data_IF_932577254013
#
_entry.id   IF_932577254013
#
_cell.length_a   1.000
_cell.length_b   1.000
_cell.length_c   1.000
_cell.angle_alpha   90.00
_cell.angle_beta   90.00
_cell.angle_gamma   90.00
#
_symmetry.space_group_name_H-M   'P 1'
#
loop_
_entity.id
_entity.type
_entity.pdbx_description
1 polymer ?
#
# COMPACT_ATOMS: atom_id res chain seq x y z
N UNK A 1 -22.48 83.60 -12.50
CA UNK A 1 -23.12 83.00 -11.67
C UNK A 1 -23.33 81.64 -12.27
N UNK A 2 -24.32 81.02 -13.09
CA UNK A 2 -24.22 79.84 -13.62
C UNK A 2 -23.04 79.00 -13.63
N UNK A 3 -22.11 79.41 -14.32
CA UNK A 3 -21.01 78.20 -14.83
C UNK A 3 -20.28 77.84 -13.47
N UNK A 4 -20.50 78.79 -12.16
CA UNK A 4 -19.22 78.25 -11.06
C UNK A 4 -20.06 77.37 -10.36
N UNK A 5 -21.48 77.38 -10.39
CA UNK A 5 -21.83 76.29 -9.43
C UNK A 5 -21.97 74.59 -10.13
N UNK A 6 -22.08 74.71 -11.64
CA UNK A 6 -21.75 73.67 -12.12
C UNK A 6 -20.91 72.57 -11.83
N UNK A 7 -19.22 73.59 -11.95
CA UNK A 7 -18.28 73.26 -11.45
C UNK A 7 -18.06 72.69 -10.14
N UNK A 8 -18.65 73.22 -9.17
CA UNK A 8 -18.74 72.93 -8.17
C UNK A 8 -19.28 71.66 -7.78
N UNK A 9 -20.53 71.80 -8.61
CA UNK A 9 -21.44 70.50 -7.96
C UNK A 9 -20.81 69.04 -8.69
N UNK A 10 -20.14 69.33 -9.82
CA UNK A 10 -19.20 68.14 -10.48
C UNK A 10 -17.96 68.04 -9.47
N UNK A 11 -17.34 68.45 -8.82
CA UNK A 11 -16.05 68.63 -7.91
C UNK A 11 -16.74 67.53 -6.40
N UNK A 12 -17.78 68.13 -6.30
CA UNK A 12 -18.66 67.43 -5.04
C UNK A 12 -18.53 66.11 -5.69
N UNK A 13 -19.56 66.04 -6.62
CA UNK A 13 -20.16 64.24 -7.13
C UNK A 13 -18.90 63.39 -6.94
N UNK A 14 -17.64 64.15 -7.74
CA UNK A 14 -16.22 63.32 -8.27
C UNK A 14 -15.92 63.02 -6.63
N UNK A 15 -15.43 64.49 -5.49
CA UNK A 15 -15.51 63.51 -4.18
C UNK A 15 -16.39 62.77 -3.27
N UNK A 16 -17.40 62.77 -3.70
CA UNK A 16 -18.17 61.78 -3.15
C UNK A 16 -17.79 60.12 -3.59
N UNK A 17 -17.57 60.00 -5.08
CA UNK A 17 -17.03 59.00 -5.67
C UNK A 17 -15.66 58.67 -5.39
N UNK A 18 -14.99 59.16 -4.98
CA UNK A 18 -13.89 59.26 -4.65
C UNK A 18 -14.08 58.71 -2.69
N UNK A 19 -14.62 59.12 -2.20
CA UNK A 19 -15.08 58.36 -0.81
C UNK A 19 -16.16 57.36 -0.70
N UNK A 20 -16.00 56.73 -1.56
CA UNK A 20 -16.88 55.67 -1.69
C UNK A 20 -15.81 54.72 -1.81
N UNK A 21 -14.77 54.76 -2.05
CA UNK A 21 -13.16 53.43 -2.17
C UNK A 21 -12.24 53.94 -1.10
N UNK A 22 -12.80 54.55 -0.03
CA UNK A 22 -11.76 54.73 1.51
C UNK A 22 -12.24 53.63 2.12
N UNK A 23 -11.54 52.77 2.32
CA UNK A 23 -11.36 51.62 3.61
C UNK A 23 -12.40 50.45 3.22
N UNK A 24 -12.15 49.75 1.71
CA UNK A 24 -12.07 48.37 2.12
C UNK A 24 -10.87 47.71 2.19
N UNK A 25 -10.56 48.06 3.11
CA UNK A 25 -9.15 47.57 3.54
C UNK A 25 -9.08 45.97 4.01
N UNK A 26 -9.34 44.90 3.26
CA UNK A 26 -9.21 43.49 3.63
C UNK A 26 -8.15 43.15 4.08
N UNK A 27 -7.60 43.16 5.35
CA UNK A 27 -6.59 42.82 6.37
C UNK A 27 -5.83 41.36 5.62
N UNK A 28 -5.15 41.85 5.14
CA UNK A 28 -4.02 40.72 4.88
C UNK A 28 -3.56 39.83 5.79
N UNK A 29 -4.33 38.65 5.62
CA UNK A 29 -4.33 37.46 6.56
C UNK A 29 -3.21 36.37 6.57
N UNK A 30 -2.35 36.82 5.52
CA UNK A 30 -1.32 35.72 5.45
C UNK A 30 -0.35 35.54 6.57
N UNK A 31 0.14 34.17 6.49
CA UNK A 31 1.38 33.85 7.19
C UNK A 31 2.17 34.24 6.42
N UNK A 32 3.69 34.33 7.63
CA UNK A 32 4.84 34.16 6.82
C UNK A 32 5.30 32.63 6.86
N UNK A 33 4.68 31.40 7.16
CA UNK A 33 4.78 30.11 6.82
C UNK A 33 4.39 29.91 5.26
N UNK A 34 5.10 29.64 4.58
CA UNK A 34 4.56 28.92 3.06
C UNK A 34 4.95 27.56 2.71
N UNK A 35 5.99 26.95 4.08
CA UNK A 35 6.29 25.11 3.54
C UNK A 35 7.02 25.17 4.55
N UNK A 36 6.56 23.61 4.99
CA UNK A 36 6.67 22.66 6.29
C UNK A 36 6.67 21.82 5.74
N UNK A 37 8.14 20.90 6.88
CA UNK A 37 8.62 19.56 6.82
C UNK A 37 8.49 18.92 8.28
N UNK A 38 7.41 17.81 8.34
CA UNK A 38 6.84 17.33 9.30
C UNK A 38 8.13 15.64 9.47
N UNK A 39 7.63 15.61 10.69
CA UNK A 39 7.80 14.01 11.11
C UNK A 39 6.98 12.92 10.94
N UNK A 40 7.28 11.92 9.98
CA UNK A 40 6.22 10.72 9.42
C UNK A 40 5.88 10.05 11.24
N UNK A 41 6.70 10.14 11.66
CA UNK A 41 6.48 9.50 13.16
C UNK A 41 5.36 9.90 14.06
N UNK A 42 5.56 11.23 14.09
CA UNK A 42 4.43 11.85 14.14
C UNK A 42 4.71 13.42 14.70
N UNK A 43 4.25 14.54 14.80
CA UNK A 43 4.35 15.65 14.48
C UNK A 43 3.60 16.77 15.02
N UNK A 44 4.02 17.90 15.22
CA UNK A 44 2.57 19.13 15.10
C UNK A 44 3.08 20.40 15.00
N UNK A 45 2.67 20.93 13.64
CA UNK A 45 2.71 22.30 13.63
C UNK A 45 1.66 23.37 13.78
N UNK A 46 1.73 24.47 14.00
CA UNK A 46 0.86 25.62 14.15
C UNK A 46 1.02 26.88 13.48
N UNK A 47 0.40 26.94 12.39
CA UNK A 47 0.66 28.31 11.45
C UNK A 47 -0.14 29.16 12.17
N UNK A 48 0.49 30.36 11.97
CA UNK A 48 -0.10 31.60 12.76
C UNK A 48 -0.57 32.68 11.50
N UNK A 49 -1.92 32.82 11.55
CA UNK A 49 -2.38 33.99 10.48
C UNK A 49 -1.96 35.64 11.05
N UNK A 50 -1.98 36.62 10.29
CA UNK A 50 -2.46 37.75 11.06
C UNK A 50 -3.40 38.34 11.33
N UNK A 51 -4.41 38.01 10.55
CA UNK A 51 -5.81 38.39 10.84
C UNK A 51 -6.78 37.11 10.66
N UNK A 52 -7.84 37.23 10.90
CA UNK A 52 -8.77 35.98 11.01
C UNK A 52 -9.90 35.95 9.57
N UNK A 53 -9.76 37.07 8.50
CA UNK A 53 -9.90 37.46 7.57
C UNK A 53 -9.85 35.96 6.43
N UNK A 54 -10.04 35.03 6.57
CA UNK A 54 -10.25 33.88 5.31
C UNK A 54 -11.15 32.92 6.84
N UNK A 55 -11.78 32.40 5.36
CA UNK A 55 -12.75 30.82 5.98
C UNK A 55 -12.74 29.67 5.07
N UNK A 56 -12.11 30.12 4.22
CA UNK A 56 -11.95 28.68 3.42
C UNK A 56 -10.26 28.08 3.39
N UNK A 57 -10.88 26.51 3.41
CA UNK A 57 -9.42 25.83 3.87
C UNK A 57 -9.94 24.57 2.75
N UNK A 58 -9.07 24.25 1.78
CA UNK A 58 -8.66 23.29 1.04
C UNK A 58 -7.67 22.16 0.96
N UNK A 59 -7.32 21.47 0.66
CA UNK A 59 -5.99 20.36 0.20
C UNK A 59 -5.98 20.01 -1.01
N UNK A 60 -4.86 19.90 -1.39
CA UNK A 60 -4.59 19.81 -3.27
C UNK A 60 -3.40 18.23 -2.63
N UNK A 61 -3.83 17.56 -2.80
CA UNK A 61 -2.23 15.96 -2.71
C UNK A 61 -1.75 15.78 -3.98
N UNK A 62 -0.46 16.44 -4.39
CA UNK A 62 0.11 15.80 -5.46
C UNK A 62 0.15 14.76 -6.14
N UNK A 63 -0.12 13.58 -5.36
CA UNK A 63 0.05 12.25 -5.74
C UNK A 63 -0.97 11.69 -7.00
N UNK A 64 -0.54 11.24 -7.85
CA UNK A 64 -1.28 10.50 -9.01
C UNK A 64 -2.04 10.12 -9.07
N UNK A 65 -1.59 8.85 -7.82
CA UNK A 65 -2.78 7.78 -7.24
C UNK A 65 -3.69 7.69 -5.98
N UNK A 66 -3.20 9.11 -5.41
CA UNK A 66 -4.15 9.26 -4.43
C UNK A 66 -5.44 9.62 -4.50
N UNK A 67 -6.09 8.49 -4.26
CA UNK A 67 -7.85 8.42 -4.17
C UNK A 67 -8.49 8.32 -3.02
N UNK A 68 -8.04 8.52 -1.76
CA UNK A 68 -8.65 8.76 -0.53
C UNK A 68 -9.31 9.73 -0.14
N UNK A 69 -10.49 9.61 0.32
CA UNK A 69 -11.47 10.27 0.90
C UNK A 69 -10.91 11.12 2.12
N UNK A 70 -11.24 12.57 2.13
CA UNK A 70 -10.85 13.33 3.58
C UNK A 70 -12.23 13.46 4.58
N UNK A 71 -12.23 13.31 5.83
CA UNK A 71 -13.39 12.96 6.94
C UNK A 71 -13.05 14.64 6.80
N UNK A 72 -14.37 15.55 6.75
CA UNK A 72 -14.36 16.98 6.74
C UNK A 72 -15.68 17.09 8.28
N UNK A 73 -15.03 17.67 9.43
CA UNK A 73 -15.87 17.46 10.61
C UNK A 73 -16.01 19.39 10.73
N UNK A 74 -16.78 19.65 11.08
CA UNK A 74 -17.45 20.99 12.13
C UNK A 74 -16.63 21.42 13.61
N UNK A 75 -16.85 22.60 14.04
CA UNK A 75 -16.35 22.77 14.85
C UNK A 75 -17.04 22.23 16.78
N UNK A 76 -18.28 21.34 16.01
CA UNK A 76 -18.75 20.68 17.27
C UNK A 76 -17.97 19.21 17.55
N UNK A 77 -17.45 18.87 16.10
CA UNK A 77 -16.52 17.68 15.74
C UNK A 77 -18.00 16.54 14.86
N UNK A 78 -19.03 16.98 14.56
CA UNK A 78 -19.85 16.30 13.95
C UNK A 78 -19.18 16.59 12.20
N UNK A 79 -19.14 15.00 12.05
CA UNK A 79 -18.74 14.97 10.58
C UNK A 79 -20.08 15.58 9.68
N UNK A 80 -19.13 16.30 8.75
CA UNK A 80 -20.10 16.78 7.47
C UNK A 80 -20.13 16.04 6.40
N UNK A 81 -18.85 15.67 5.99
CA UNK A 81 -18.81 14.94 4.67
C UNK A 81 -17.40 14.49 4.53
N UNK A 82 -17.92 13.34 3.22
CA UNK A 82 -16.32 12.38 2.85
C UNK A 82 -16.23 12.79 1.72
N UNK A 83 -14.76 13.59 1.44
CA UNK A 83 -14.43 13.97 0.02
C UNK A 83 -13.55 13.93 -0.50
N UNK A 84 -12.70 13.34 -1.88
CA UNK A 84 -11.38 13.49 -2.06
C UNK A 84 -10.82 14.27 -2.19
N UNK A 85 -11.86 15.58 -2.63
CA UNK A 85 -11.00 17.26 -2.75
C UNK A 85 -11.91 17.62 -1.79
N UNK A 86 -11.13 17.95 -0.15
CA UNK A 86 -11.75 18.20 0.64
C UNK A 86 -11.62 19.98 0.80
N UNK A 87 -12.92 20.60 1.40
CA UNK A 87 -13.68 21.47 1.48
C UNK A 87 -14.16 22.07 2.98
N UNK A 88 -13.68 23.01 3.54
CA UNK A 88 -13.93 23.40 4.77
C UNK A 88 -14.19 24.69 4.63
N UNK A 89 -15.53 25.44 4.93
CA UNK A 89 -15.42 26.50 5.27
C UNK A 89 -15.83 26.87 6.90
N UNK A 90 -15.35 28.14 7.02
CA UNK A 90 -15.44 28.04 8.61
C UNK A 90 -14.91 27.57 9.74
N UNK A 91 -14.58 27.26 10.80
CA UNK A 91 -13.81 26.37 11.86
C UNK A 91 -14.60 25.23 11.63
N UNK A 92 -13.47 24.55 12.06
CA UNK A 92 -14.24 22.97 11.97
C UNK A 92 -12.23 22.14 11.70
N UNK A 93 -12.42 21.05 10.82
CA UNK A 93 -11.39 20.21 11.24
C UNK A 93 -11.09 19.24 9.71
N UNK A 94 -10.31 19.14 8.68
CA UNK A 94 -10.04 18.09 7.42
C UNK A 94 -9.09 16.64 8.29
N UNK A 95 -9.42 15.56 7.81
CA UNK A 95 -8.24 14.57 8.50
C UNK A 95 -8.58 13.77 7.71
N UNK A 96 -7.12 13.35 7.28
CA UNK A 96 -6.79 12.11 6.50
C UNK A 96 -6.46 10.60 7.66
N UNK A 97 -7.61 9.91 7.12
CA UNK A 97 -6.95 8.43 7.69
C UNK A 97 -7.02 7.48 6.66
N UNK A 98 -6.18 6.96 6.01
CA UNK A 98 -5.53 6.44 5.07
C UNK A 98 -4.48 5.03 6.10
N UNK A 99 -4.53 4.14 5.10
CA UNK A 99 -4.18 2.92 5.67
C UNK A 99 -2.30 3.21 6.12
N UNK A 100 -1.31 3.61 5.43
CA UNK A 100 -0.39 4.33 5.46
C UNK A 100 0.08 5.63 5.88
N UNK A 101 -0.92 6.80 5.58
CA UNK A 101 -1.12 7.92 5.98
C UNK A 101 -2.52 8.30 6.88
N UNK A 102 -1.61 9.20 7.96
CA UNK A 102 -2.51 9.79 9.13
C UNK A 102 -2.49 11.60 9.34
N UNK A 103 -3.19 12.50 9.02
CA UNK A 103 -3.21 13.53 9.39
C UNK A 103 -4.04 14.37 9.99
N UNK A 104 -4.12 15.14 10.53
CA UNK A 104 -5.49 16.34 10.66
C UNK A 104 -4.94 17.89 10.41
N UNK A 105 -5.74 18.15 9.59
CA UNK A 105 -5.83 19.93 9.58
C UNK A 105 -6.85 20.41 10.27
N UNK A 106 -6.44 21.17 11.52
CA UNK A 106 -7.28 21.48 12.57
C UNK A 106 -7.32 23.01 12.75
N UNK A 107 -8.78 23.99 12.31
CA UNK A 107 -8.85 25.13 12.29
C UNK A 107 -9.92 25.68 13.21
N UNK A 108 -9.43 25.11 14.59
CA UNK A 108 -10.21 25.46 16.15
C UNK A 108 -10.33 26.85 16.51
N UNK A 109 -9.08 27.73 15.93
CA UNK A 109 -8.95 28.98 16.28
C UNK A 109 -8.96 30.00 14.86
N UNK A 110 -9.61 31.25 14.78
CA UNK A 110 -10.01 31.69 13.65
C UNK A 110 -8.42 32.19 13.05
N UNK A 111 -7.33 32.30 14.00
CA UNK A 111 -5.89 32.77 13.57
C UNK A 111 -5.23 31.89 13.40
N UNK A 112 -5.61 30.54 13.23
CA UNK A 112 -4.23 29.67 13.53
C UNK A 112 -4.93 28.10 12.46
N UNK A 113 -4.02 27.72 11.96
CA UNK A 113 -3.80 26.44 11.29
C UNK A 113 -2.83 25.40 12.17
N UNK A 114 -3.96 24.15 12.74
CA UNK A 114 -3.10 23.30 13.43
C UNK A 114 -2.82 22.21 12.77
N UNK A 115 -1.71 21.39 12.21
CA UNK A 115 -1.92 19.85 11.57
C UNK A 115 -0.99 18.82 12.95
N UNK A 116 -1.24 18.06 12.54
CA UNK A 116 -1.16 16.96 13.71
C UNK A 116 -1.12 15.73 12.51
N UNK A 117 0.38 15.31 12.59
CA UNK A 117 0.95 14.22 11.93
C UNK A 117 0.62 12.79 12.98
N UNK A 118 -0.45 12.07 12.31
CA UNK A 118 -0.34 10.63 12.84
C UNK A 118 0.81 9.48 13.09
N UNK A 119 0.94 9.61 11.18
CA UNK A 119 1.82 8.62 10.46
C UNK A 119 1.94 9.07 9.12
N UNK A 120 3.19 8.69 8.90
CA UNK A 120 3.34 8.34 7.16
C UNK A 120 3.82 6.96 7.21
N UNK A 121 3.41 6.07 7.18
CA UNK A 121 3.89 5.03 7.08
C UNK A 121 4.43 4.31 5.59
N UNK A 122 3.75 4.91 4.47
CA UNK A 122 4.67 4.70 3.44
C UNK A 122 6.13 5.35 2.52
N UNK A 123 6.74 4.71 1.95
CA UNK A 123 8.07 4.62 1.75
C UNK A 123 8.55 5.44 1.38
N UNK A 124 7.90 6.82 1.01
CA UNK A 124 7.86 7.98 0.07
C UNK A 124 7.44 8.86 0.90
N UNK A 125 8.00 10.62 0.67
CA UNK A 125 7.74 11.67 0.75
C UNK A 125 6.09 11.28 0.59
N UNK A 126 5.60 12.29 1.44
CA UNK A 126 3.54 12.77 1.58
C UNK A 126 4.02 14.18 1.43
N UNK A 127 3.10 14.24 0.53
CA UNK A 127 3.29 15.68 0.08
C UNK A 127 1.98 16.71 -0.41
N UNK A 128 1.48 17.48 0.55
CA UNK A 128 -0.08 18.25 0.09
C UNK A 128 -0.08 19.73 0.13
N UNK A 129 -0.71 20.28 -0.39
CA UNK A 129 -0.64 21.44 -0.09
C UNK A 129 -2.12 21.79 0.49
N UNK A 130 -1.89 23.13 1.32
CA UNK A 130 -2.95 23.69 1.83
C UNK A 130 -3.25 25.14 1.07
N UNK A 131 -4.61 25.21 1.35
CA UNK A 131 -4.90 26.67 0.58
C UNK A 131 -5.71 27.25 1.80
N UNK A 132 -5.62 27.94 2.04
CA UNK A 132 -6.50 29.24 2.69
C UNK A 132 -6.43 30.46 1.72
N UNK A 133 -8.35 30.83 2.03
CA UNK A 133 -8.26 31.55 1.26
C UNK A 133 -9.46 32.62 1.96
N UNK A 134 -9.97 33.93 1.64
CA UNK A 134 -11.52 34.42 1.53
C UNK A 134 -11.67 34.93 -0.22
N UNK A 135 -12.68 35.61 0.07
CA UNK A 135 -13.60 36.09 -1.37
C UNK A 135 -12.51 36.75 -2.49
N UNK A 136 -11.23 37.36 -2.21
CA UNK A 136 -10.81 38.49 -2.86
C UNK A 136 -8.74 37.74 -2.83
N UNK A 137 -8.63 37.16 -2.06
CA UNK A 137 -6.97 36.48 -1.81
C UNK A 137 -7.02 35.07 -0.97
N UNK A 138 -6.16 34.16 -1.39
CA UNK A 138 -5.17 33.28 -1.10
C UNK A 138 -3.91 32.86 -0.44
N UNK A 139 -3.49 31.81 0.39
CA UNK A 139 -2.44 31.73 0.98
C UNK A 139 -2.12 30.52 0.27
N UNK A 140 -1.10 29.90 -0.64
CA UNK A 140 -0.88 28.55 -0.18
C UNK A 140 0.21 28.06 0.59
N UNK A 141 0.31 27.34 0.99
CA UNK A 141 1.07 26.35 2.24
C UNK A 141 1.54 24.99 2.07
N UNK A 142 2.57 24.70 1.69
CA UNK A 142 2.82 23.55 0.81
C UNK A 142 3.75 22.50 2.34
N UNK A 143 3.12 21.34 2.22
CA UNK A 143 3.72 20.59 3.81
C UNK A 143 4.07 19.08 2.99
N UNK A 144 5.45 19.26 3.64
CA UNK A 144 6.08 17.87 3.81
C UNK A 144 6.28 16.50 4.64
N UNK A 145 5.51 15.52 4.44
CA UNK A 145 5.56 14.36 5.68
C UNK A 145 6.42 13.84 5.32
N UNK A 146 7.96 13.73 5.78
CA UNK A 146 8.56 12.68 5.39
C UNK A 146 8.49 11.12 6.19
N UNK A 147 9.24 10.48 5.61
CA UNK A 147 8.65 8.93 5.79
C UNK A 147 8.36 8.46 7.35
N UNK A 148 7.94 7.70 8.41
CA UNK A 148 8.26 7.32 9.30
C UNK A 148 9.37 6.13 9.43
N UNK A 149 9.44 5.57 10.60
CA UNK A 149 10.52 4.63 10.34
C UNK A 149 9.91 3.36 10.31
N UNK A 150 10.13 2.51 10.13
CA UNK A 150 10.11 0.72 9.45
C UNK A 150 9.30 0.07 10.67
N UNK A 151 8.51 -0.31 10.65
CA UNK A 151 7.75 -1.15 11.68
C UNK A 151 8.49 -2.84 11.84
N UNK A 152 9.13 -2.84 13.15
CA UNK A 152 9.85 -4.17 13.61
C UNK A 152 8.97 -5.07 13.29
N UNK A 153 9.28 -6.31 12.59
CA UNK A 153 8.41 -7.59 12.88
C UNK A 153 8.99 -8.15 14.22
N UNK A 154 7.60 -8.54 14.72
CA UNK A 154 7.55 -9.04 15.96
C UNK A 154 7.35 -10.56 16.13
N UNK A 155 6.18 -10.98 15.22
CA UNK A 155 5.75 -12.06 15.32
C UNK A 155 4.83 -12.42 13.71
N UNK A 156 4.55 -14.07 13.50
CA UNK A 156 3.31 -14.17 12.63
C UNK A 156 2.69 -15.54 12.95
N UNK A 157 0.98 -15.26 12.77
CA UNK A 157 0.54 -17.00 13.27
C UNK A 157 -0.17 -17.31 11.95
N UNK A 158 -0.56 -18.39 12.09
CA UNK A 158 -1.32 -19.14 10.92
C UNK A 158 -2.95 -20.13 11.44
N UNK A 159 -3.45 -19.85 10.58
CA UNK A 159 -4.54 -20.91 11.05
C UNK A 159 -4.13 -22.22 10.58
N UNK A 160 -3.92 -23.37 11.37
CA UNK A 160 -3.17 -24.65 11.07
C UNK A 160 -4.37 -25.46 11.17
N UNK A 161 -5.60 -25.03 12.05
CA UNK A 161 -6.91 -25.76 11.57
C UNK A 161 -8.22 -25.48 10.73
N UNK A 162 -7.95 -24.18 10.29
CA UNK A 162 -8.75 -23.63 9.19
C UNK A 162 -8.01 -23.30 7.96
N UNK A 163 -7.57 -24.51 7.06
CA UNK A 163 -7.20 -24.31 5.67
C UNK A 163 -7.94 -24.91 4.73
N UNK A 164 -7.51 -24.43 3.28
CA UNK A 164 -8.15 -25.25 1.93
C UNK A 164 -6.69 -26.20 1.49
N UNK A 165 -7.37 -27.66 1.09
CA UNK A 165 -6.42 -28.32 0.73
C UNK A 165 -7.00 -29.10 -0.43
N UNK A 166 -5.90 -29.00 -1.44
CA UNK A 166 -6.23 -30.02 -2.74
C UNK A 166 -4.95 -30.69 -3.00
N UNK A 167 -5.30 -31.66 -3.60
CA UNK A 167 -4.69 -32.51 -4.14
C UNK A 167 -4.78 -32.68 -5.46
N UNK A 168 -3.64 -32.69 -6.31
CA UNK A 168 -4.12 -32.59 -8.05
C UNK A 168 -3.06 -33.61 -8.83
N UNK A 169 -2.98 -34.36 -9.60
CA UNK A 169 -1.86 -35.30 -10.31
C UNK A 169 -1.69 -34.19 -11.86
N UNK A 170 -0.30 -33.68 -11.93
CA UNK A 170 -0.59 -32.99 -13.42
C UNK A 170 0.93 -33.80 -13.78
N UNK A 171 -0.22 -33.84 -15.19
CA UNK A 171 1.37 -34.35 -16.73
C UNK A 171 2.86 -33.19 -16.67
N UNK A 172 3.53 -33.43 -16.44
CA UNK A 172 4.89 -32.21 -16.32
C UNK A 172 5.36 -32.77 -17.77
N UNK A 173 5.81 -33.77 -18.65
CA UNK A 173 6.65 -33.96 -19.75
C UNK A 173 5.56 -35.45 -20.30
N UNK A 174 5.80 -35.52 -21.81
CA UNK A 174 5.54 -36.74 -22.63
C UNK A 174 5.98 -36.45 -23.57
N UNK A 175 7.51 -37.36 -23.89
CA UNK A 175 8.15 -37.13 -24.99
C UNK A 175 8.37 -39.15 -25.36
N UNK A 176 9.18 -39.15 -26.56
CA UNK A 176 8.99 -40.41 -26.75
C UNK A 176 10.55 -40.54 -27.10
N UNK A 177 10.69 -41.93 -26.55
CA UNK A 177 12.40 -42.23 -26.99
C UNK A 177 12.48 -43.65 -27.56
N UNK A 178 13.47 -43.70 -28.35
CA UNK A 178 13.56 -45.14 -29.59
C UNK A 178 14.81 -45.70 -28.44
N UNK A 179 15.02 -47.10 -28.78
CA UNK A 179 15.91 -48.02 -28.62
C UNK A 179 15.96 -48.76 -29.74
N UNK A 180 17.41 -48.75 -30.70
CA UNK A 180 17.72 -49.88 -32.19
C UNK A 180 18.50 -50.61 -31.15
N UNK A 181 19.40 -50.79 -30.39
CA UNK A 181 20.06 -51.57 -29.93
C UNK A 181 19.92 -52.62 -29.53
N UNK A 182 20.31 -54.13 -29.35
CA UNK A 182 19.78 -55.15 -28.83
C UNK A 182 20.25 -55.56 -27.39
N UNK A 183 20.46 -54.18 -26.60
CA UNK A 183 20.39 -54.12 -25.30
C UNK A 183 19.27 -52.84 -24.85
N UNK A 184 19.11 -53.39 -23.71
CA UNK A 184 18.33 -52.02 -22.85
C UNK A 184 19.54 -50.89 -22.65
N UNK A 185 18.96 -49.56 -22.80
CA UNK A 185 19.80 -48.70 -21.97
C UNK A 185 19.00 -47.75 -20.65
N UNK A 186 19.62 -47.35 -19.81
CA UNK A 186 19.50 -46.02 -19.17
C UNK A 186 19.00 -44.65 -19.55
N UNK A 187 17.70 -44.61 -19.94
CA UNK A 187 17.57 -42.53 -20.13
C UNK A 187 17.68 -42.09 -18.57
N UNK A 188 18.37 -40.97 -18.29
CA UNK A 188 18.08 -40.40 -17.44
C UNK A 188 17.61 -38.95 -17.11
N UNK A 189 16.38 -39.30 -16.73
CA UNK A 189 15.38 -38.29 -16.03
C UNK A 189 15.61 -37.63 -14.82
N UNK A 190 15.15 -36.16 -15.00
CA UNK A 190 15.22 -35.37 -13.75
C UNK A 190 13.78 -35.60 -13.73
N UNK A 191 13.20 -35.76 -12.71
CA UNK A 191 11.79 -35.80 -12.24
C UNK A 191 10.94 -34.53 -12.29
N UNK A 192 11.97 -33.80 -11.28
CA UNK A 192 11.94 -32.07 -10.68
C UNK A 192 12.32 -31.31 -11.55
N UNK A 193 12.59 -31.59 -12.64
CA UNK A 193 13.53 -30.20 -13.42
C UNK A 193 12.59 -29.24 -14.04
N UNK A 194 11.04 -29.47 -13.63
CA UNK A 194 9.91 -28.49 -14.34
C UNK A 194 9.32 -28.12 -13.02
N UNK A 195 9.38 -29.14 -12.32
CA UNK A 195 8.55 -28.89 -10.97
C UNK A 195 9.07 -27.92 -10.30
N UNK A 196 8.34 -26.97 -9.38
CA UNK A 196 8.31 -25.33 -8.98
C UNK A 196 7.04 -25.78 -7.64
N UNK A 197 7.80 -25.78 -5.96
CA UNK A 197 7.30 -25.28 -4.98
C UNK A 197 6.86 -23.65 -5.07
N UNK A 198 5.61 -23.32 -5.46
CA UNK A 198 5.28 -21.98 -5.18
C UNK A 198 4.86 -21.53 -3.99
N UNK A 199 5.21 -20.48 -3.59
CA UNK A 199 4.68 -19.60 -2.46
C UNK A 199 4.06 -18.14 -2.58
N UNK A 200 3.31 -17.69 -1.77
CA UNK A 200 2.62 -16.30 -2.40
C UNK A 200 2.13 -15.72 -0.89
N UNK A 201 2.35 -14.79 -0.60
CA UNK A 201 1.75 -14.05 0.20
C UNK A 201 0.60 -13.14 -0.51
N UNK A 202 -0.42 -13.02 -0.15
CA UNK A 202 -1.10 -12.20 0.33
C UNK A 202 -1.81 -11.32 1.31
N UNK A 203 -2.38 -10.13 1.04
CA UNK A 203 -2.55 -9.23 2.10
C UNK A 203 -3.78 -8.73 2.02
N UNK A 204 -4.77 -8.64 2.89
CA UNK A 204 -6.39 -7.54 2.74
C UNK A 204 -5.80 -6.18 3.00
N UNK A 205 -4.66 -5.82 3.31
CA UNK A 205 -3.86 -4.66 3.44
C UNK A 205 -2.84 -4.44 1.96
N UNK A 206 -2.66 -4.59 1.04
CA UNK A 206 -1.83 -4.32 0.03
C UNK A 206 -0.57 -3.48 0.46
N UNK A 207 -0.68 -2.29 1.02
CA UNK A 207 0.57 -1.34 1.77
C UNK A 207 1.16 -2.06 2.26
N UNK A 208 1.01 -2.75 3.02
CA UNK A 208 1.32 -3.52 4.55
C UNK A 208 2.31 -4.17 4.33
N UNK A 209 2.87 -4.62 3.08
CA UNK A 209 4.47 -5.42 2.64
C UNK A 209 5.26 -4.14 2.57
N UNK A 210 5.16 -2.93 2.69
CA UNK A 210 6.21 -2.01 2.74
C UNK A 210 6.03 -1.38 4.06
N UNK A 211 5.57 -1.91 5.77
CA UNK A 211 5.86 -1.40 6.81
C UNK A 211 6.95 -1.63 7.18
N UNK A 212 7.17 -3.31 6.57
CA UNK A 212 8.62 -3.70 7.44
C UNK A 212 9.88 -3.31 6.88
N UNK A 213 9.42 -2.41 5.85
CA UNK A 213 11.24 -1.89 5.21
C UNK A 213 11.63 -2.94 3.92
N UNK A 214 11.91 -2.59 3.17
CA UNK A 214 12.47 -3.81 1.90
C UNK A 214 13.13 -4.58 2.06
N UNK A 215 12.18 -5.85 2.00
CA UNK A 215 12.21 -7.02 1.24
C UNK A 215 13.16 -8.35 1.65
N UNK A 216 13.38 -8.35 2.84
CA UNK A 216 14.61 -9.21 3.36
C UNK A 216 13.91 -10.12 4.65
N UNK A 217 12.22 -9.97 4.81
CA UNK A 217 11.51 -10.12 6.20
C UNK A 217 11.59 -11.81 5.58
N UNK A 218 12.21 -13.05 5.93
CA UNK A 218 11.99 -14.66 6.31
C UNK A 218 11.38 -15.08 7.47
N UNK A 219 10.13 -15.88 6.83
CA UNK A 219 9.31 -16.58 8.40
C UNK A 219 8.77 -17.77 7.80
N UNK A 220 8.93 -18.76 8.93
CA UNK A 220 8.74 -20.22 9.09
C UNK A 220 7.18 -19.75 8.48
N UNK A 221 7.07 -21.05 7.43
CA UNK A 221 5.47 -20.67 6.81
C UNK A 221 4.79 -22.90 6.98
N UNK A 222 4.28 -22.45 7.35
CA UNK A 222 3.33 -23.68 7.27
C UNK A 222 3.92 -24.56 6.17
N UNK A 223 3.80 -25.87 6.31
CA UNK A 223 3.83 -27.06 5.51
C UNK A 223 2.86 -28.27 5.43
N UNK A 224 2.31 -29.44 4.46
CA UNK A 224 1.83 -30.35 4.68
C UNK A 224 2.87 -31.88 5.28
N UNK A 225 2.42 -32.32 6.07
CA UNK A 225 3.14 -32.80 7.08
C UNK A 225 2.01 -34.08 7.71
N UNK A 226 2.59 -35.13 7.18
CA UNK A 226 1.11 -36.42 7.74
C UNK A 226 0.39 -36.31 7.27
N UNK A 227 -0.17 -35.48 6.61
CA UNK A 227 -1.61 -35.10 6.17
C UNK A 227 -2.47 -34.16 6.98
N UNK A 228 -1.34 -33.18 8.03
CA UNK A 228 -1.84 -32.06 8.32
C UNK A 228 -0.78 -31.30 8.17
N UNK A 229 -1.53 -29.69 8.45
CA UNK A 229 -0.33 -28.42 8.01
C UNK A 229 -0.35 -28.00 9.25
N UNK A 230 1.54 -27.97 9.45
CA UNK A 230 2.03 -27.82 10.58
C UNK A 230 3.82 -27.00 10.41
N UNK A 231 4.12 -26.37 11.18
CA UNK A 231 5.25 -25.31 10.98
C UNK A 231 6.01 -26.61 11.34
N UNK A 232 7.30 -26.86 10.00
CA UNK A 232 8.11 -27.93 10.09
C UNK A 232 9.66 -27.69 9.77
N UNK A 233 9.71 -26.39 9.27
CA UNK A 233 11.10 -25.60 9.37
C UNK A 233 11.15 -24.76 8.42
N UNK A 234 10.17 -24.95 6.93
CA UNK A 234 9.92 -24.19 5.93
C UNK A 234 9.79 -22.85 5.95
N UNK A 235 10.88 -22.67 5.43
CA UNK A 235 11.15 -20.69 5.32
C UNK A 235 10.79 -20.41 4.13
N UNK A 236 9.91 -18.95 3.80
CA UNK A 236 10.09 -18.07 2.39
C UNK A 236 9.97 -16.74 3.17
N UNK A 237 10.28 -15.96 1.79
CA UNK A 237 10.12 -14.62 2.10
C UNK A 237 8.60 -13.94 1.89
N UNK A 238 8.32 -13.31 2.88
CA UNK A 238 7.10 -12.68 3.17
C UNK A 238 7.23 -11.18 1.90
N UNK A 239 6.14 -11.59 1.03
CA UNK A 239 6.33 -11.22 -0.12
C UNK A 239 4.89 -11.35 -0.85
N UNK A 240 4.59 -10.26 -1.77
CA UNK A 240 3.13 -10.60 -2.36
C UNK A 240 3.64 -10.98 -3.90
N UNK A 241 5.20 -11.25 -3.92
CA UNK A 241 5.63 -11.86 -5.17
C UNK A 241 5.58 -13.32 -4.89
N UNK A 242 4.97 -14.25 -5.74
CA UNK A 242 5.32 -15.41 -6.47
C UNK A 242 6.75 -15.99 -6.39
N UNK A 243 7.04 -16.95 -4.79
CA UNK A 243 8.33 -17.10 -4.89
C UNK A 243 8.31 -18.52 -5.58
N UNK A 244 9.71 -19.32 -5.62
CA UNK A 244 10.20 -20.63 -5.81
C UNK A 244 10.94 -21.40 -4.64
N UNK A 245 10.87 -21.73 -3.77
CA UNK A 245 11.24 -22.64 -3.09
C UNK A 245 12.13 -23.52 -3.50
N UNK A 246 13.20 -24.32 -2.98
CA UNK A 246 13.90 -24.66 -3.04
C UNK A 246 13.73 -26.52 -2.93
N UNK A 247 13.52 -27.58 -3.75
CA UNK A 247 12.81 -28.87 -4.02
C UNK A 247 14.05 -29.57 -3.24
N UNK A 248 13.47 -30.36 -2.26
CA UNK A 248 14.58 -31.40 -1.38
C UNK A 248 14.49 -32.78 -2.54
N UNK A 249 16.39 -33.18 -3.14
CA UNK A 249 16.89 -33.98 -4.18
C UNK A 249 15.92 -34.30 -5.27
N UNK A 250 16.82 -33.20 -6.31
CA UNK A 250 16.65 -33.26 -7.94
C UNK A 250 17.36 -34.08 -8.50
N UNK A 251 17.79 -35.46 -7.89
CA UNK A 251 19.06 -36.15 -8.64
C UNK A 251 18.20 -36.98 -10.06
N UNK A 252 18.70 -37.13 -11.16
CA UNK A 252 18.23 -37.86 -11.90
C UNK A 252 17.87 -39.40 -11.81
N UNK A 253 17.18 -39.97 -12.02
CA UNK A 253 16.62 -41.24 -12.44
C UNK A 253 17.14 -41.82 -13.66
N UNK A 254 17.19 -43.44 -13.68
CA UNK A 254 17.31 -44.09 -14.73
C UNK A 254 15.64 -44.35 -15.19
N UNK A 255 15.76 -44.50 -16.35
CA UNK A 255 14.50 -44.86 -16.87
C UNK A 255 14.83 -46.28 -17.93
N UNK A 256 14.69 -47.17 -17.67
CA UNK A 256 15.19 -48.38 -18.92
C UNK A 256 14.33 -48.61 -20.26
N UNK A 257 14.96 -48.19 -21.41
CA UNK A 257 14.34 -48.17 -22.65
C UNK A 257 14.69 -49.40 -23.20
N UNK A 258 14.04 -50.08 -23.16
CA UNK A 258 14.29 -52.13 -23.76
C UNK A 258 14.55 -52.08 -25.38
N UNK A 259 15.56 -53.14 -25.44
CA UNK A 259 16.15 -52.81 -26.78
C UNK A 259 14.75 -52.99 -28.16
N UNK A 260 15.06 -52.79 -28.97
CA UNK A 260 14.24 -52.79 -30.39
C UNK A 260 13.00 -52.10 -30.68
N UNK A 261 12.95 -51.18 -29.14
CA UNK A 261 10.87 -50.19 -28.89
C UNK A 261 11.59 -49.04 -29.21
N UNK A 262 10.20 -48.63 -29.47
CA UNK A 262 10.05 -47.42 -29.09
C UNK A 262 9.11 -46.91 -28.29
N UNK A 263 9.14 -46.03 -27.27
CA UNK A 263 8.45 -45.85 -26.20
C UNK A 263 7.53 -44.72 -26.00
N UNK A 264 6.63 -43.89 -25.43
CA UNK A 264 6.24 -42.62 -24.77
C UNK A 264 6.50 -43.03 -23.48
N UNK A 265 7.32 -41.55 -22.92
CA UNK A 265 7.44 -41.89 -21.58
C UNK A 265 6.46 -40.85 -21.24
N UNK A 266 5.81 -40.91 -19.84
CA UNK A 266 5.21 -39.82 -19.44
C UNK A 266 5.23 -39.73 -18.22
N UNK A 267 5.81 -38.43 -17.34
CA UNK A 267 5.69 -37.98 -16.45
C UNK A 267 4.45 -37.30 -15.52
N UNK A 268 3.83 -38.12 -14.74
CA UNK A 268 2.79 -37.09 -13.57
C UNK A 268 3.75 -36.96 -12.45
N UNK A 269 3.04 -35.74 -11.77
CA UNK A 269 3.31 -35.33 -10.79
C UNK A 269 2.54 -34.98 -9.68
N UNK A 270 1.95 -35.19 -8.52
CA UNK A 270 1.14 -34.85 -7.53
C UNK A 270 1.82 -33.37 -7.17
N UNK A 271 0.74 -32.48 -7.01
CA UNK A 271 0.22 -31.24 -6.49
C UNK A 271 -0.29 -30.97 -5.35
N UNK A 272 0.47 -30.76 -3.78
CA UNK A 272 -0.31 -30.51 -2.75
C UNK A 272 -0.25 -28.47 -3.02
N UNK A 273 -1.81 -28.78 -3.32
CA UNK A 273 -1.89 -26.71 -2.36
C UNK A 273 -2.47 -26.80 -1.49
N UNK A 274 -2.31 -25.64 -0.72
CA UNK A 274 -2.90 -25.09 0.44
C UNK A 274 -3.43 -23.80 0.42
N UNK A 275 -4.17 -23.51 1.04
CA UNK A 275 -4.13 -21.85 1.24
C UNK A 275 -4.43 -21.86 2.86
N UNK A 276 -4.05 -21.32 3.29
CA UNK A 276 -4.48 -20.92 4.96
C UNK A 276 -4.07 -19.32 5.49
N UNK A 277 -5.13 -18.89 6.60
CA UNK A 277 -4.59 -17.56 6.76
C UNK A 277 -3.98 -16.96 7.79
N UNK A 278 -2.91 -15.86 7.72
CA UNK A 278 -2.10 -15.56 8.54
C UNK A 278 -2.56 -14.16 9.13
N UNK A 279 -2.09 -13.99 10.79
CA UNK A 279 -1.62 -12.91 10.64
C UNK A 279 -0.38 -12.19 11.20
N UNK A 280 0.04 -11.35 10.88
CA UNK A 280 1.72 -10.82 11.02
C UNK A 280 1.73 -9.37 11.98
N UNK A 281 2.29 -9.76 12.93
CA UNK A 281 1.98 -8.48 14.19
C UNK A 281 3.62 -7.56 13.96
N UNK A 282 3.30 -6.16 13.92
CA UNK A 282 4.96 -5.60 14.31
C UNK A 282 4.33 -4.19 15.03
N UNK A 283 5.55 -3.40 15.06
CA UNK A 283 5.65 -2.77 16.23
C UNK A 283 6.41 -1.83 15.58
N UNK A 284 6.10 -0.27 15.68
CA UNK A 284 6.39 0.76 15.48
C UNK A 284 7.83 1.33 16.47
N UNK A 285 8.94 1.15 16.30
CA UNK A 285 10.06 1.44 17.29
C UNK A 285 9.94 2.25 18.28
N UNK A 286 10.00 4.00 17.62
CA UNK A 286 9.59 4.79 18.46
C UNK A 286 8.37 5.22 19.23
N UNK A 287 6.64 4.77 18.91
CA UNK A 287 6.04 5.13 19.20
C UNK A 287 5.40 4.24 19.90
N UNK A 288 5.87 3.00 19.59
CA UNK A 288 4.92 1.42 20.41
C UNK A 288 3.72 1.33 20.03
N UNK A 289 3.18 1.88 18.68
CA UNK A 289 1.98 1.56 17.61
C UNK A 289 2.13 0.15 17.13
N UNK A 290 1.43 -0.70 17.28
CA UNK A 290 1.23 -2.03 17.15
C UNK A 290 0.36 -2.01 15.82
N UNK A 291 0.95 -2.28 14.59
CA UNK A 291 0.03 -2.84 13.52
C UNK A 291 0.06 -4.64 13.02
N UNK A 292 -1.85 -4.95 12.83
CA UNK A 292 -1.94 -6.32 12.41
C UNK A 292 -2.41 -6.83 11.13
N UNK A 293 -1.50 -7.22 10.68
CA UNK A 293 -1.57 -7.98 8.91
C UNK A 293 -2.47 -8.73 8.59
N UNK A 294 -3.32 -8.93 8.13
CA UNK A 294 -4.16 -10.33 8.06
C UNK A 294 -4.43 -10.68 6.26
N UNK A 295 -3.98 -11.85 6.25
CA UNK A 295 -4.09 -12.68 4.47
C UNK A 295 -3.68 -13.95 4.21
N UNK A 296 -3.60 -14.19 3.38
CA UNK A 296 -3.62 -15.65 2.89
C UNK A 296 -2.07 -16.20 2.51
N UNK A 297 -1.71 -16.92 2.99
CA UNK A 297 -1.15 -17.41 2.75
C UNK A 297 -1.11 -18.96 1.66
N UNK A 298 -0.36 -18.84 0.25
CA UNK A 298 -0.77 -19.91 -0.89
C UNK A 298 0.37 -20.71 -0.82
N UNK A 299 0.06 -21.66 -1.54
CA UNK A 299 1.40 -22.99 -1.53
C UNK A 299 0.83 -23.95 -2.46
N UNK A 300 2.02 -24.25 -3.54
CA UNK A 300 2.13 -25.64 -4.06
C UNK A 300 3.14 -25.83 -4.42
N UNK A 301 3.08 -27.21 -3.45
CA UNK A 301 4.13 -28.19 -3.58
C UNK A 301 4.46 -29.12 -4.11
N UNK A 302 5.32 -29.29 -4.86
CA UNK A 302 5.55 -30.63 -5.87
C UNK A 302 5.80 -31.77 -4.93
N UNK A 303 4.64 -33.31 -4.97
CA UNK A 303 5.05 -34.10 -4.06
C UNK A 303 5.44 -35.59 -5.03
N UNK A 304 4.74 -36.97 -4.72
CA UNK A 304 5.63 -38.06 -5.48
C UNK A 304 5.10 -37.72 -7.16
N UNK A 305 6.31 -38.28 -7.71
CA UNK A 305 5.49 -38.77 -9.62
C UNK A 305 5.74 -39.82 -9.67
N UNK A 306 5.13 -40.24 -11.23
CA UNK A 306 4.90 -41.45 -11.30
C UNK A 306 5.35 -41.30 -12.75
N UNK A 307 5.73 -42.43 -13.58
CA UNK A 307 6.53 -42.79 -14.76
C UNK A 307 5.58 -43.12 -15.66
N UNK A 308 5.04 -43.43 -16.71
CA UNK A 308 4.54 -44.53 -17.23
C UNK A 308 5.32 -44.27 -18.54
N UNK A 309 5.72 -45.63 -18.83
CA UNK A 309 5.80 -46.02 -20.54
C UNK A 309 5.17 -47.17 -21.22
N UNK A 310 4.66 -46.62 -22.38
CA UNK A 310 3.84 -46.91 -23.40
C UNK A 310 4.89 -47.48 -24.77
N UNK A 311 4.57 -48.98 -24.71
CA UNK A 311 5.34 -48.90 -25.92
C UNK A 311 4.39 -48.31 -27.44
N UNK A 312 5.03 -47.55 -28.40
CA UNK A 312 4.22 -46.97 -29.57
C UNK A 312 4.85 -48.24 -30.73
N UNK A 313 3.78 -49.19 -31.15
CA UNK A 313 4.04 -50.21 -32.34
C UNK A 313 4.24 -49.40 -33.70
#
# INVERSE_FOLDING_TARGET
MKKCIDLTAYLLILLVFYSCNGDVFVDDFRSSDSELILDGNGDVAVIRFASSNWDYLQIYTYEENFSYSYEIYDVDGQLITIEQFPYLKGLGKIVCNEELIGFTVDRSNPKELKITVDENARSTHFRFEIIASNEYEFQEIYVDISPSDRYVFDHITYSLDAYSYAKKTEKQRSFVQSNGWDIPYPYLLSPYENARYEVIFKSEMPGAFQLLGEGNLTVEIPDMKGGYLGLNGTQAQYSSIQQTLSLPNTDPIEVPIPAYTTQRITLWMDYEWFETRYTLYAVHPKTGRQRSITGMLQSKMPGKYEIEQKDLK
#
